data_IF_706664539849
#
_entry.id   IF_706664539849
#
_cell.length_a   1.000
_cell.length_b   1.000
_cell.length_c   1.000
_cell.angle_alpha   90.00
_cell.angle_beta   90.00
_cell.angle_gamma   90.00
#
_symmetry.space_group_name_H-M   'P 1'
#
loop_
_entity.id
_entity.type
_entity.pdbx_description
1 polymer ?
#
# COMPACT_ATOMS: atom_id res chain seq x y z
N UNK A 1 -21.60 -7.14 4.18
CA UNK A 1 -21.33 -5.44 4.36
C UNK A 1 -19.64 -5.41 3.69
N UNK A 2 -19.78 -4.45 2.30
CA UNK A 2 -19.13 -3.96 1.55
C UNK A 2 -17.81 -3.27 2.35
N UNK A 3 -16.90 -3.86 2.80
CA UNK A 3 -15.75 -3.37 3.64
C UNK A 3 -15.08 -2.43 2.71
N UNK A 4 -13.73 -1.04 2.81
CA UNK A 4 -13.07 -0.59 2.24
C UNK A 4 -11.95 -0.07 2.90
N UNK A 5 -10.73 0.19 2.58
CA UNK A 5 -9.47 1.01 2.62
C UNK A 5 -10.11 2.43 1.98
N UNK A 6 -9.82 3.15 2.79
CA UNK A 6 -10.16 5.01 2.44
C UNK A 6 -8.44 5.39 2.06
N UNK A 7 -7.97 5.95 0.74
CA UNK A 7 -6.90 6.03 0.71
C UNK A 7 -6.91 7.97 0.68
N UNK A 8 -6.79 8.30 1.51
CA UNK A 8 -7.46 9.68 1.33
C UNK A 8 -6.24 10.90 1.98
N UNK A 9 -5.58 10.30 3.18
CA UNK A 9 -4.58 10.89 3.73
C UNK A 9 -3.04 10.60 2.64
N UNK A 10 -2.41 12.03 2.17
CA UNK A 10 -1.72 11.50 1.12
C UNK A 10 -0.03 12.04 2.18
N UNK A 11 0.98 11.49 2.12
CA UNK A 11 1.99 11.86 2.58
C UNK A 11 2.56 12.55 1.53
N UNK A 12 3.36 13.50 1.38
CA UNK A 12 4.04 14.50 0.80
C UNK A 12 5.85 14.71 1.21
N UNK A 13 5.71 14.72 2.46
CA UNK A 13 7.74 14.84 2.92
C UNK A 13 7.50 14.11 4.22
N UNK A 14 8.88 13.85 4.32
CA UNK A 14 9.06 13.48 5.90
C UNK A 14 10.31 14.38 6.25
N UNK A 15 10.10 14.67 7.82
CA UNK A 15 11.46 15.39 8.25
C UNK A 15 12.35 15.06 9.71
N UNK A 16 12.85 14.49 9.86
CA UNK A 16 13.70 14.54 11.68
C UNK A 16 13.76 15.15 12.51
N UNK A 17 13.39 15.45 13.33
CA UNK A 17 13.42 16.58 14.32
C UNK A 17 14.18 15.85 16.19
N UNK A 18 15.25 15.94 16.26
CA UNK A 18 16.20 15.14 17.16
C UNK A 18 15.72 13.52 16.85
N UNK A 19 15.11 12.76 18.35
CA UNK A 19 14.59 11.56 18.02
C UNK A 19 13.58 10.70 16.94
N UNK A 20 13.35 12.39 16.77
CA UNK A 20 11.35 12.11 16.46
C UNK A 20 11.72 12.20 14.57
N UNK A 21 10.62 11.14 14.16
CA UNK A 21 10.33 11.19 12.66
C UNK A 21 9.15 12.22 12.75
N UNK A 22 8.58 13.32 11.32
CA UNK A 22 7.74 13.76 11.40
C UNK A 22 7.03 13.44 10.20
N UNK A 23 5.93 12.88 9.88
CA UNK A 23 5.26 12.33 8.65
C UNK A 23 4.65 13.49 8.29
N UNK A 24 4.63 14.54 7.20
CA UNK A 24 4.27 15.53 6.69
C UNK A 24 3.15 14.78 5.40
N UNK A 25 1.63 14.82 6.04
CA UNK A 25 0.71 15.19 5.13
C UNK A 25 -0.79 15.83 5.03
N UNK A 26 -1.06 15.01 4.17
CA UNK A 26 -2.60 16.01 3.70
C UNK A 26 -3.62 15.40 3.08
N UNK A 27 -5.33 15.91 3.55
CA UNK A 27 -6.27 15.65 3.08
C UNK A 27 -6.94 16.25 2.17
N UNK A 28 -7.07 15.45 0.98
CA UNK A 28 -7.43 16.84 -0.19
C UNK A 28 -9.13 16.03 0.03
N UNK A 29 -10.06 17.67 -0.25
CA UNK A 29 -11.74 17.36 -0.03
C UNK A 29 -11.92 18.08 -1.42
N UNK A 30 -13.02 17.40 -2.01
CA UNK A 30 -13.77 18.43 -3.16
C UNK A 30 -14.84 19.01 -2.45
N UNK A 31 -14.70 20.27 -2.58
CA UNK A 31 -16.02 21.56 -2.20
C UNK A 31 -16.49 21.74 -3.49
N UNK A 32 -16.98 21.71 -4.55
CA UNK A 32 -17.67 22.23 -5.97
C UNK A 32 -16.75 22.16 -6.59
N UNK A 33 -16.28 23.12 -7.54
CA UNK A 33 -15.09 22.78 -8.06
C UNK A 33 -14.04 22.91 -7.74
N UNK A 34 -13.38 23.37 -6.02
CA UNK A 34 -12.24 23.87 -5.76
C UNK A 34 -11.92 22.48 -4.84
N UNK A 35 -9.84 22.50 -4.83
CA UNK A 35 -9.67 21.74 -4.21
C UNK A 35 -9.18 22.21 -2.78
N UNK A 36 -9.92 21.52 -1.45
CA UNK A 36 -9.27 22.26 -0.55
C UNK A 36 -8.36 21.46 -0.01
N UNK A 37 -7.19 21.50 0.73
CA UNK A 37 -6.28 20.72 1.13
C UNK A 37 -5.66 20.95 2.58
N UNK A 38 -5.95 20.27 3.30
CA UNK A 38 -5.79 20.04 4.76
C UNK A 38 -4.62 19.37 5.24
N UNK A 39 -3.41 20.21 5.73
CA UNK A 39 -2.62 19.53 6.14
C UNK A 39 -2.49 19.87 7.03
N UNK A 40 -1.04 18.39 7.85
CA UNK A 40 -1.16 17.93 8.93
C UNK A 40 0.42 17.18 9.04
N UNK A 41 0.71 16.94 10.43
CA UNK A 41 2.43 16.15 10.79
C UNK A 41 1.45 15.43 11.70
N UNK A 42 2.05 13.70 11.08
CA UNK A 42 2.57 13.32 12.51
C UNK A 42 3.69 12.76 12.91
N UNK A 43 3.91 12.32 14.23
CA UNK A 43 4.56 12.42 15.01
C UNK A 43 5.21 10.79 15.33
N UNK A 44 6.49 10.46 15.19
CA UNK A 44 6.61 8.92 15.92
C UNK A 44 8.20 8.97 16.25
N UNK A 45 8.33 8.19 17.18
CA UNK A 45 9.91 7.55 17.60
C UNK A 45 10.04 6.30 16.57
N UNK A 46 9.46 5.70 15.88
CA UNK A 46 9.55 4.56 15.09
C UNK A 46 10.16 5.11 14.26
N UNK A 47 11.17 4.14 13.79
CA UNK A 47 11.69 4.56 12.42
C UNK A 47 11.27 4.14 10.75
N UNK A 48 10.38 5.26 10.57
CA UNK A 48 9.72 5.09 9.08
C UNK A 48 10.41 4.44 7.90
N UNK A 49 9.44 3.86 7.28
CA UNK A 49 10.53 2.80 6.02
C UNK A 49 10.77 3.69 5.21
N UNK A 50 12.44 3.06 5.16
CA UNK A 50 13.49 4.43 3.86
C UNK A 50 12.95 4.26 2.93
N UNK A 51 12.20 3.67 1.89
CA UNK A 51 11.49 3.75 0.92
C UNK A 51 11.06 5.13 0.53
N UNK A 52 10.39 5.63 1.77
CA UNK A 52 9.04 6.35 1.81
C UNK A 52 10.54 7.80 1.97
N UNK A 53 11.66 8.13 2.07
CA UNK A 53 12.64 8.86 2.45
C UNK A 53 13.28 9.10 1.05
N UNK A 54 13.44 7.91 -0.07
CA UNK A 54 13.80 7.97 -0.79
C UNK A 54 12.80 8.65 -2.40
N UNK A 55 11.57 7.99 -1.96
CA UNK A 55 10.30 8.73 -2.74
C UNK A 55 10.91 10.75 -2.71
N UNK A 56 10.71 11.13 -1.44
CA UNK A 56 11.27 12.79 -1.36
C UNK A 56 12.23 12.81 -2.18
N UNK A 57 13.44 12.19 -1.91
CA UNK A 57 15.09 12.79 -2.55
C UNK A 57 15.01 13.16 -3.74
N UNK A 58 14.17 12.04 -5.00
CA UNK A 58 13.93 12.26 -6.33
C UNK A 58 13.03 13.21 -6.55
N UNK A 59 12.22 13.83 -5.51
CA UNK A 59 11.33 15.05 -5.93
C UNK A 59 12.14 15.97 -5.93
N UNK A 60 13.19 16.10 -5.54
CA UNK A 60 14.40 17.54 -5.59
C UNK A 60 15.15 17.25 -6.40
N UNK A 61 15.58 16.21 -7.18
CA UNK A 61 16.53 15.64 -8.30
C UNK A 61 15.91 15.43 -9.88
N UNK A 62 15.16 16.66 -10.53
CA UNK A 62 14.80 16.40 -11.85
C UNK A 62 13.65 15.04 -11.89
N UNK A 63 13.11 15.90 -13.09
CA UNK A 63 11.69 15.06 -13.66
C UNK A 63 11.86 13.71 -13.84
N UNK A 64 10.60 12.89 -13.40
CA UNK A 64 9.93 11.74 -13.90
C UNK A 64 10.29 10.56 -13.22
N UNK A 65 10.19 9.91 -12.02
CA UNK A 65 9.22 9.42 -11.19
C UNK A 65 8.11 9.71 -10.19
N UNK A 66 6.93 9.43 -10.60
CA UNK A 66 6.27 9.07 -9.53
C UNK A 66 5.70 7.90 -8.24
N UNK A 67 6.52 7.08 -8.31
CA UNK A 67 5.73 6.18 -7.71
C UNK A 67 7.14 5.94 -6.22
N UNK A 68 6.72 5.12 -4.93
CA UNK A 68 5.64 4.49 -4.67
C UNK A 68 5.12 5.71 -3.75
N UNK A 69 3.53 5.57 -4.12
CA UNK A 69 2.59 6.96 -3.31
C UNK A 69 2.57 6.05 -1.88
N UNK A 70 2.33 7.37 -0.94
CA UNK A 70 2.15 7.00 0.23
C UNK A 70 1.06 6.98 1.02
N UNK A 71 0.23 6.42 1.73
CA UNK A 71 -1.23 6.98 2.69
C UNK A 71 -0.88 6.48 3.99
N UNK A 72 -1.81 7.24 4.75
CA UNK A 72 -2.11 7.15 6.45
C UNK A 72 -3.85 6.29 6.24
N UNK A 73 -3.34 5.41 6.61
CA UNK A 73 -4.94 4.29 7.13
C UNK A 73 -5.31 4.19 8.82
N UNK A 74 -6.28 4.02 9.41
CA UNK A 74 -7.29 5.29 8.66
C UNK A 74 -6.84 6.75 8.60
N UNK A 75 -7.82 7.90 7.65
CA UNK A 75 -7.01 8.95 7.75
C UNK A 75 -7.38 9.48 9.41
N UNK A 76 -6.09 10.66 10.07
CA UNK A 76 -6.99 11.13 11.73
C UNK A 76 -8.26 12.01 10.97
N UNK A 77 -8.77 12.00 12.48
CA UNK A 77 -10.22 13.25 12.32
C UNK A 77 -9.17 14.41 12.15
N UNK A 78 -9.51 14.84 11.64
CA UNK A 78 -8.80 16.87 11.16
C UNK A 78 -9.85 17.63 11.97
N UNK A 79 -10.01 17.23 13.22
CA UNK A 79 -10.66 18.74 13.98
C UNK A 79 -10.36 19.59 14.93
N UNK A 80 -9.04 20.06 14.61
CA UNK A 80 -8.09 21.37 14.81
C UNK A 80 -7.02 21.42 13.83
N UNK A 81 -6.30 23.18 13.99
CA UNK A 81 -5.84 23.39 12.89
C UNK A 81 -3.94 23.52 13.76
N UNK A 82 -3.37 22.98 12.45
CA UNK A 82 -2.03 22.50 12.89
C UNK A 82 -1.39 22.12 13.86
N UNK A 83 -1.77 21.07 14.18
CA UNK A 83 -1.56 20.22 15.59
C UNK A 83 -1.11 18.79 14.83
N UNK A 84 0.33 18.47 15.61
CA UNK A 84 1.16 17.52 15.51
C UNK A 84 0.26 15.90 16.31
N UNK A 85 -0.07 15.27 15.56
CA UNK A 85 -0.71 14.33 16.15
C UNK A 85 0.56 12.54 15.83
N UNK A 86 0.47 12.22 17.13
CA UNK A 86 1.31 10.84 17.38
C UNK A 86 0.66 9.94 16.29
N UNK A 87 1.71 9.24 15.56
CA UNK A 87 1.74 7.79 15.42
C UNK A 87 1.35 6.91 16.05
N UNK A 88 0.53 6.46 16.45
CA UNK A 88 0.38 5.37 17.62
C UNK A 88 -0.35 4.31 16.59
N UNK A 89 -0.33 3.17 16.97
CA UNK A 89 -0.75 1.90 16.46
C UNK A 89 -2.30 1.54 15.89
N UNK A 90 -3.01 3.33 15.99
CA UNK A 90 -4.20 3.48 15.18
C UNK A 90 -3.69 3.71 13.68
N UNK A 91 -2.78 4.01 13.49
CA UNK A 91 -2.57 3.85 12.16
C UNK A 91 -1.41 3.05 11.04
N UNK A 92 -1.78 2.87 10.05
CA UNK A 92 -0.66 2.06 9.09
C UNK A 92 -0.45 2.75 7.79
N UNK A 93 0.64 2.63 7.44
CA UNK A 93 0.96 3.44 6.47
C UNK A 93 1.12 2.30 5.03
N UNK A 94 0.49 2.33 4.35
CA UNK A 94 0.19 2.20 2.86
C UNK A 94 0.90 2.63 1.79
N UNK A 95 1.87 1.91 1.57
CA UNK A 95 2.84 1.94 0.04
C UNK A 95 2.04 1.56 -1.24
N UNK A 96 1.94 2.45 -2.14
CA UNK A 96 1.43 2.10 -3.43
C UNK A 96 2.33 2.44 -4.78
N UNK A 97 2.56 0.78 -5.57
CA UNK A 97 3.20 1.53 -6.52
C UNK A 97 2.69 1.45 -8.11
N UNK A 98 1.96 2.51 -7.93
CA UNK A 98 0.56 2.86 -9.27
C UNK A 98 0.39 3.89 -9.61
N UNK A 99 0.41 4.41 -10.81
CA UNK A 99 0.26 5.43 -11.72
C UNK A 99 -0.75 6.31 -10.30
N UNK A 100 -1.82 5.99 -10.97
CA UNK A 100 -3.29 6.44 -10.02
C UNK A 100 -3.65 5.31 -8.94
N UNK A 101 -3.24 5.33 -7.92
CA UNK A 101 -3.54 4.78 -7.27
C UNK A 101 -5.46 5.23 -6.48
N UNK A 102 -6.16 3.96 -6.21
CA UNK A 102 -7.29 4.04 -6.51
C UNK A 102 -7.52 4.93 -4.96
N UNK A 103 -9.05 5.85 -4.89
CA UNK A 103 -9.61 6.39 -3.69
C UNK A 103 -10.13 5.48 -2.67
N UNK A 104 -10.81 4.66 -2.89
CA UNK A 104 -11.28 3.60 -2.32
C UNK A 104 -11.05 1.98 -2.72
N UNK A 105 -10.21 1.21 -2.16
CA UNK A 105 -9.77 -0.02 -2.30
C UNK A 105 -10.98 -1.49 -1.66
N UNK A 106 -11.32 -2.08 -2.08
CA UNK A 106 -12.68 -2.68 -1.87
C UNK A 106 -11.70 -3.86 -1.24
N UNK A 107 -11.38 -4.26 0.10
CA UNK A 107 -11.22 -5.80 0.70
C UNK A 107 -11.68 -6.88 -0.35
N UNK A 108 -12.65 -7.07 -0.96
CA UNK A 108 -12.88 -8.31 -1.86
C UNK A 108 -12.03 -8.29 -3.26
N UNK A 109 -11.12 -7.35 -3.33
CA UNK A 109 -10.82 -7.46 -4.64
C UNK A 109 -8.85 -6.91 -3.90
N UNK A 110 -8.23 -7.47 -2.81
CA UNK A 110 -7.17 -7.72 -2.58
C UNK A 110 -7.06 -9.05 -1.76
N UNK A 111 -5.86 -8.97 -1.96
CA UNK A 111 -5.34 -10.15 -1.58
C UNK A 111 -4.32 -10.31 -0.44
N UNK A 112 -4.15 -10.34 0.69
CA UNK A 112 -2.93 -10.73 1.43
C UNK A 112 -1.68 -11.93 0.62
N UNK A 113 -0.56 -11.53 0.49
CA UNK A 113 0.09 -12.39 -0.31
C UNK A 113 1.00 -12.74 0.54
N UNK A 114 1.43 -14.25 0.63
CA UNK A 114 2.56 -14.76 1.07
C UNK A 114 3.27 -15.56 0.40
N UNK A 115 3.33 -15.85 -0.91
CA UNK A 115 4.17 -16.18 -2.25
C UNK A 115 3.73 -15.74 -3.37
N UNK A 116 4.67 -15.23 -4.05
CA UNK A 116 4.02 -14.25 -5.75
C UNK A 116 4.93 -15.32 -6.13
N UNK A 117 4.67 -15.91 -7.13
CA UNK A 117 5.81 -16.62 -8.77
C UNK A 117 5.29 -15.46 -10.28
N UNK A 118 6.00 -14.63 -10.99
CA UNK A 118 5.60 -14.24 -12.30
C UNK A 118 6.07 -15.33 -12.95
N UNK A 119 5.17 -15.68 -14.17
CA UNK A 119 5.74 -16.30 -15.37
C UNK A 119 5.87 -15.67 -16.86
N UNK A 120 6.91 -15.31 -17.08
CA UNK A 120 7.60 -14.83 -18.03
C UNK A 120 7.42 -16.00 -19.17
N UNK A 121 7.54 -14.97 -20.17
CA UNK A 121 7.22 -16.12 -21.90
C UNK A 121 7.30 -15.08 -23.04
N UNK A 122 8.88 -15.11 -23.51
CA UNK A 122 8.62 -14.23 -24.77
C UNK A 122 9.34 -12.80 -23.89
N UNK A 123 9.83 -12.94 -23.05
CA UNK A 123 9.94 -11.47 -22.20
C UNK A 123 8.95 -11.21 -22.04
N UNK A 124 7.59 -11.43 -22.15
CA UNK A 124 6.48 -10.61 -21.68
C UNK A 124 5.29 -11.64 -20.44
N UNK A 125 5.07 -10.97 -19.47
CA UNK A 125 4.59 -11.40 -18.33
C UNK A 125 3.19 -11.73 -18.71
N UNK A 126 3.13 -13.36 -18.51
CA UNK A 126 1.72 -13.80 -18.84
C UNK A 126 0.71 -14.43 -17.88
N UNK A 127 1.35 -14.83 -17.05
CA UNK A 127 0.89 -15.59 -15.38
C UNK A 127 1.43 -15.39 -14.30
N UNK A 128 0.98 -15.01 -13.44
CA UNK A 128 1.37 -14.52 -11.95
C UNK A 128 0.41 -15.51 -10.85
N UNK A 129 1.39 -16.61 -10.57
CA UNK A 129 0.86 -17.43 -9.02
C UNK A 129 1.12 -16.71 -8.04
N UNK A 130 0.22 -16.60 -7.18
CA UNK A 130 -0.36 -15.93 -5.87
C UNK A 130 -1.11 -16.68 -4.84
N UNK A 131 -0.05 -17.18 -3.69
CA UNK A 131 -0.67 -17.91 -2.39
C UNK A 131 -0.66 -16.50 -1.73
N UNK A 132 -1.72 -17.07 -0.75
CA UNK A 132 -2.30 -16.02 0.27
C UNK A 132 -3.95 -15.94 0.35
N UNK A 133 -4.47 -14.81 1.42
CA UNK A 133 -5.86 -15.13 1.65
C UNK A 133 -6.40 -13.43 0.84
N UNK A 134 -7.71 -13.83 0.78
CA UNK A 134 -8.79 -13.21 0.83
C UNK A 134 -8.90 -12.12 1.63
N UNK A 135 -8.62 -10.69 1.49
CA UNK A 135 -9.01 -10.30 2.66
C UNK A 135 -10.28 -9.58 3.51
N UNK A 136 -11.68 -9.97 3.07
CA UNK A 136 -12.68 -10.69 3.34
C UNK A 136 -12.56 -11.47 4.47
N UNK A 137 -11.89 -12.82 4.22
CA UNK A 137 -12.21 -14.07 4.46
C UNK A 137 -10.74 -13.72 5.94
N UNK A 138 -9.78 -12.95 5.74
CA UNK A 138 -8.62 -12.69 6.69
C UNK A 138 -9.72 -12.17 8.04
N UNK A 139 -10.67 -10.68 7.62
CA UNK A 139 -11.35 -10.52 8.24
C UNK A 139 -12.02 -11.41 9.09
N UNK A 140 -13.02 -11.85 8.75
CA UNK A 140 -13.71 -13.06 9.11
C UNK A 140 -12.84 -14.09 10.11
N UNK A 141 -11.91 -14.42 9.62
CA UNK A 141 -11.05 -15.32 10.35
C UNK A 141 -10.68 -14.48 12.00
N UNK A 142 -10.58 -13.76 11.42
CA UNK A 142 -9.84 -12.47 12.78
C UNK A 142 -11.35 -12.45 14.00
N UNK A 143 -12.49 -12.04 13.46
CA UNK A 143 -14.00 -12.13 14.21
C UNK A 143 -14.09 -13.20 14.38
N UNK A 144 -15.02 -14.15 13.74
CA UNK A 144 -14.85 -15.32 14.34
C UNK A 144 -13.78 -16.28 15.24
N UNK A 145 -12.75 -15.88 14.96
CA UNK A 145 -11.59 -16.93 15.75
C UNK A 145 -11.39 -18.18 14.80
N UNK A 146 -11.48 -17.81 13.75
CA UNK A 146 -11.26 -19.02 12.81
C UNK A 146 -10.00 -19.07 12.09
N UNK A 147 -9.40 -20.39 11.73
CA UNK A 147 -8.11 -20.47 11.16
C UNK A 147 -8.59 -19.77 9.50
N UNK A 148 -6.90 -19.04 9.48
CA UNK A 148 -7.30 -18.84 8.05
C UNK A 148 -6.84 -19.35 7.07
N UNK A 149 -7.22 -20.46 6.26
CA UNK A 149 -6.73 -20.45 5.29
C UNK A 149 -5.53 -19.89 3.81
N UNK A 150 -4.79 -20.12 3.51
CA UNK A 150 -3.76 -19.80 2.29
C UNK A 150 -4.78 -20.59 0.87
N UNK A 151 -4.85 -19.69 -0.10
CA UNK A 151 -5.72 -20.38 -1.21
C UNK A 151 -4.14 -19.78 -2.20
N UNK A 152 -4.33 -21.13 -3.46
CA UNK A 152 -4.07 -20.60 -4.37
C UNK A 152 -4.59 -20.09 -4.79
N UNK A 153 -4.26 -18.75 -5.86
CA UNK A 153 -5.05 -18.25 -7.27
C UNK A 153 -3.99 -18.02 -8.31
N UNK A 154 -4.45 -18.20 -9.25
CA UNK A 154 -3.99 -17.88 -10.99
C UNK A 154 -4.36 -16.83 -11.37
N UNK A 155 -3.53 -16.01 -11.83
CA UNK A 155 -3.75 -14.02 -12.31
C UNK A 155 -3.34 -13.78 -13.90
N UNK A 156 -3.95 -14.41 -14.70
CA UNK A 156 -4.16 -13.80 -16.20
C UNK A 156 -3.59 -12.67 -16.38
N UNK A 157 -2.37 -12.10 -17.17
CA UNK A 157 -1.53 -11.17 -16.88
C UNK A 157 -1.79 -10.36 -18.79
N UNK A 158 -2.58 -11.50 -19.49
CA UNK A 158 -2.19 -11.14 -20.84
C UNK A 158 -3.04 -9.77 -21.16
N UNK A 159 -4.12 -9.62 -20.78
CA UNK A 159 -4.93 -8.38 -20.83
C UNK A 159 -4.85 -7.30 -19.66
N UNK A 160 -3.55 -7.83 -18.64
CA UNK A 160 -3.48 -6.78 -17.77
C UNK A 160 -2.59 -5.26 -18.36
N UNK A 161 -3.20 -4.24 -17.66
CA UNK A 161 -2.15 -3.17 -17.40
C UNK A 161 -0.90 -3.57 -16.66
N UNK A 162 0.58 -3.60 -17.34
CA UNK A 162 1.65 -4.32 -16.50
C UNK A 162 2.40 -2.76 -15.95
N UNK A 163 2.17 -2.10 -16.34
CA UNK A 163 2.82 -0.44 -16.13
C UNK A 163 3.77 -0.55 -14.57
N UNK A 164 2.37 -0.99 -13.93
CA UNK A 164 2.32 -0.59 -12.28
C UNK A 164 2.95 -2.10 -11.79
N UNK A 165 3.01 -3.20 -12.11
CA UNK A 165 3.84 -4.37 -11.86
C UNK A 165 4.75 -4.57 -12.15
N UNK A 166 5.25 -3.56 -13.24
CA UNK A 166 6.79 -3.73 -13.49
C UNK A 166 7.14 -2.54 -13.14
N UNK A 167 7.10 -1.40 -12.30
CA UNK A 167 7.57 -0.62 -11.80
C UNK A 167 8.04 -1.23 -10.70
N UNK A 168 6.67 -1.87 -10.23
CA UNK A 168 6.87 -2.66 -8.66
C UNK A 168 8.11 -3.64 -8.56
N UNK A 169 8.44 -4.58 -9.57
CA UNK A 169 9.19 -5.26 -10.03
C UNK A 169 10.78 -4.36 -9.37
N UNK A 170 10.60 -3.71 -10.67
CA UNK A 170 12.25 -3.06 -10.56
C UNK A 170 12.38 -2.47 -9.53
N UNK A 171 11.61 -1.63 -9.05
CA UNK A 171 11.65 -1.45 -7.07
C UNK A 171 12.19 -2.71 -6.42
N UNK A 172 11.81 -3.43 -6.72
CA UNK A 172 11.53 -4.66 -5.41
C UNK A 172 13.17 -4.93 -5.75
N UNK A 173 13.36 -5.51 -6.99
CA UNK A 173 15.13 -5.61 -7.35
C UNK A 173 15.91 -4.75 -6.76
N UNK A 174 15.38 -3.27 -7.31
CA UNK A 174 16.44 -2.35 -7.06
C UNK A 174 16.75 -2.05 -5.41
N UNK A 175 16.09 -2.54 -4.10
CA UNK A 175 16.30 -2.08 -3.07
C UNK A 175 15.62 -3.17 -2.15
N UNK A 176 14.96 -4.17 -2.40
CA UNK A 176 14.27 -5.65 -1.84
C UNK A 176 15.80 -6.15 -1.47
N UNK A 177 16.92 -6.44 -2.16
CA UNK A 177 17.86 -6.66 -1.66
C UNK A 177 18.78 -6.12 -0.50
N UNK A 178 18.11 -5.26 -0.25
CA UNK A 178 18.91 -4.25 1.31
C UNK A 178 18.07 -4.31 2.20
N UNK A 179 16.81 -4.04 1.68
CA UNK A 179 15.42 -4.06 2.80
C UNK A 179 15.30 -5.22 3.60
N UNK A 180 16.69 -5.71 4.47
CA UNK A 180 16.88 -6.44 5.43
C UNK A 180 16.26 -5.01 6.76
N UNK A 181 15.06 -4.96 6.78
CA UNK A 181 14.55 -4.23 8.29
C UNK A 181 14.63 -5.40 9.31
N UNK A 182 15.73 -5.95 9.19
CA UNK A 182 16.00 -7.44 10.23
C UNK A 182 16.72 -6.49 11.24
N UNK A 183 15.78 -6.61 12.46
CA UNK A 183 16.05 -6.71 13.85
C UNK A 183 16.73 -5.03 14.36
N UNK A 184 15.66 -4.18 14.70
CA UNK A 184 15.89 -3.99 16.58
C UNK A 184 14.48 -3.55 16.95
N UNK A 185 14.17 -3.10 18.43
CA UNK A 185 12.95 -3.39 19.11
C UNK A 185 11.78 -2.34 18.50
N UNK A 186 12.01 -1.38 17.81
CA UNK A 186 11.77 -0.29 17.57
C UNK A 186 10.69 0.28 16.28
N UNK A 187 10.61 -0.83 14.95
CA UNK A 187 10.36 -0.55 14.04
C UNK A 187 9.25 -0.29 13.90
N UNK A 188 8.95 0.40 12.40
CA UNK A 188 7.38 -0.22 11.46
C UNK A 188 7.66 -1.29 11.06
N UNK A 189 7.14 -2.50 11.19
CA UNK A 189 6.87 -3.65 9.98
C UNK A 189 6.15 -3.79 9.07
N UNK A 190 6.65 -4.17 8.28
CA UNK A 190 6.01 -4.92 6.87
C UNK A 190 5.18 -6.00 7.13
N UNK A 191 3.74 -5.76 7.01
CA UNK A 191 2.63 -7.06 7.39
C UNK A 191 2.25 -8.29 5.97
N UNK A 192 3.16 -7.41 5.12
CA UNK A 192 3.31 -8.10 3.74
C UNK A 192 3.02 -7.62 2.24
N UNK A 193 3.25 -7.92 0.93
CA UNK A 193 2.35 -7.42 0.15
C UNK A 193 1.57 -7.66 -0.34
N UNK A 194 0.32 -6.93 -0.77
CA UNK A 194 -0.96 -7.25 -1.15
C UNK A 194 -0.90 -6.69 -2.76
N UNK A 195 -1.38 -7.30 -3.26
CA UNK A 195 -2.09 -7.14 -4.42
C UNK A 195 -3.98 -6.64 -5.07
N UNK A 196 -3.97 -5.77 -6.15
CA UNK A 196 -5.34 -5.21 -5.65
C UNK A 196 -5.86 -5.45 -7.26
N UNK A 197 -6.47 -6.17 -7.93
CA UNK A 197 -7.20 -6.84 -8.55
C UNK A 197 -7.87 -5.78 -9.45
N UNK A 198 -8.03 -4.63 -9.36
CA UNK A 198 -8.83 -3.52 -9.94
C UNK A 198 -10.02 -3.31 -9.72
N UNK A 199 -11.02 -2.59 -10.79
CA UNK A 199 -12.23 -2.21 -10.39
C UNK A 199 -13.38 -2.99 -11.24
N UNK A 200 -13.10 -3.51 -11.74
CA UNK A 200 -13.72 -4.83 -12.74
C UNK A 200 -15.15 -5.43 -11.66
N UNK A 201 -16.01 -5.17 -12.02
CA UNK A 201 -17.23 -5.44 -11.18
C UNK A 201 -17.23 -7.03 -10.68
N UNK A 202 -16.84 -7.87 -12.04
CA UNK A 202 -16.93 -9.37 -11.78
C UNK A 202 -15.65 -9.59 -11.37
N UNK A 203 -14.74 -9.21 -11.16
CA UNK A 203 -13.47 -9.95 -10.07
C UNK A 203 -13.67 -9.73 -8.39
N UNK A 204 -13.17 -10.47 -8.05
CA UNK A 204 -12.95 -10.78 -6.43
C UNK A 204 -11.83 -11.88 -6.23
N UNK A 205 -11.28 -11.63 -5.09
CA UNK A 205 -10.25 -12.28 -4.73
C UNK A 205 -11.07 -13.82 -4.45
N UNK A 206 -12.17 -13.66 -4.09
CA UNK A 206 -12.51 -15.49 -4.08
C UNK A 206 -12.97 -16.27 -5.54
N UNK A 207 -12.61 -15.94 -6.13
CA UNK A 207 -12.34 -16.74 -7.41
C UNK A 207 -10.76 -16.74 -7.73
N UNK A 208 -10.67 -18.34 -7.96
CA UNK A 208 -8.95 -18.65 -8.22
C UNK A 208 -8.38 -18.54 -9.60
N UNK A 209 -9.18 -18.06 -10.49
CA UNK A 209 -8.85 -17.85 -11.66
C UNK A 209 -9.20 -16.59 -12.16
N UNK A 210 -8.40 -15.33 -12.33
CA UNK A 210 -8.63 -13.88 -12.33
C UNK A 210 -7.92 -13.38 -13.64
N UNK A 211 -8.58 -12.75 -14.33
CA UNK A 211 -8.12 -12.21 -15.15
C UNK A 211 -8.10 -10.53 -15.52
N UNK A 212 -7.44 -9.74 -14.49
CA UNK A 212 -7.75 -8.35 -14.08
C UNK A 212 -7.48 -7.57 -14.89
N UNK A 213 -7.80 -6.18 -15.71
CA UNK A 213 -7.27 -5.25 -16.72
C UNK A 213 -6.29 -4.28 -15.95
N UNK A 214 -6.35 -4.40 -14.62
CA UNK A 214 -5.91 -3.33 -14.05
C UNK A 214 -5.00 -4.40 -12.70
N UNK A 215 -3.73 -4.03 -12.17
CA UNK A 215 -3.18 -4.57 -11.00
C UNK A 215 -2.52 -4.20 -10.57
N UNK A 216 -2.46 -3.65 -8.77
CA UNK A 216 -1.66 -2.61 -8.06
C UNK A 216 -1.26 -3.53 -7.06
N UNK A 217 0.21 -3.21 -6.82
CA UNK A 217 0.85 -3.90 -5.78
C UNK A 217 0.82 -2.80 -4.76
N UNK A 218 0.71 -3.13 -3.40
CA UNK A 218 0.39 -2.67 -1.77
C UNK A 218 1.55 -3.16 -0.98
N UNK A 219 2.09 -1.95 -0.33
CA UNK A 219 2.94 -2.85 0.99
C UNK A 219 2.09 -1.99 2.12
N UNK A 220 1.61 -2.88 3.17
CA UNK A 220 1.33 -2.19 4.38
C UNK A 220 2.53 -1.77 5.49
N UNK A 221 2.21 -1.13 6.22
CA UNK A 221 3.50 -0.94 7.09
C UNK A 221 2.46 -0.56 8.63
N UNK A 222 2.76 -1.27 9.70
CA UNK A 222 2.04 -1.54 10.94
C UNK A 222 3.22 -1.11 12.43
N UNK A 223 2.78 -0.38 13.32
CA UNK A 223 3.92 -0.51 14.30
C UNK A 223 3.95 -2.06 15.07
N UNK A 224 5.38 -2.52 15.34
CA UNK A 224 5.94 -3.50 16.03
C UNK A 224 4.61 -3.49 17.53
N UNK A 225 3.71 -4.43 18.01
CA UNK A 225 3.47 -4.70 19.27
C UNK A 225 3.96 -4.76 19.94
#
# INVERSE_FOLDING_TARGET
MTSYIYLRARVYHTTRDGSLYNIHAYVESNRGREKERKFFTLQTEKEIPKIIFEKYRKIKDDDKYYFPKVFIVPAPPIRKNETTIPFYDKFKLVIIYAKDPPYRIRLDKLFKVSNMEIYVKKDKLRRMYVEGSCEPDALDALINNNNLESKSYNIDLREANLDDLLKFIRYDVKYNSKNNQNNRNEEMEKTGPYIFIGKDKNLSCKQSYIAPRDIKILEIYRIKT
#
